data_IF_297650879051
#
_entry.id   IF_297650879051
#
_cell.length_a   1.000
_cell.length_b   1.000
_cell.length_c   1.000
_cell.angle_alpha   90.00
_cell.angle_beta   90.00
_cell.angle_gamma   90.00
#
_symmetry.space_group_name_H-M   'P 1'
#
loop_
_entity.id
_entity.type
_entity.pdbx_description
1 polymer ?
#
# COMPACT_ATOMS: atom_id res chain seq x y z
N UNK A 1 -1.63 -9.19 -0.26
CA UNK A 1 -2.74 -8.90 0.68
C UNK A 1 -4.43 -7.90 0.32
N UNK A 2 -5.23 -8.61 0.52
CA UNK A 2 -6.50 -9.06 0.26
C UNK A 2 -7.75 -7.75 1.08
N UNK A 3 -8.55 -7.32 0.40
CA UNK A 3 -9.08 -5.88 0.82
C UNK A 3 -8.44 -4.43 1.53
N UNK A 4 -7.41 -4.22 0.22
CA UNK A 4 -6.29 -2.71 0.09
C UNK A 4 -7.34 -1.81 -0.50
N UNK A 5 -7.73 -1.08 -0.42
CA UNK A 5 -9.12 0.00 -1.05
C UNK A 5 -7.66 0.87 -2.03
N UNK A 6 -8.49 1.71 -2.57
CA UNK A 6 -7.47 2.63 -3.82
C UNK A 6 -8.17 3.71 -3.48
N UNK A 7 -7.29 4.97 -2.64
CA UNK A 7 -8.14 6.42 -3.10
C UNK A 7 -8.71 6.81 -3.05
N UNK A 8 -8.55 6.91 -5.01
CA UNK A 8 -9.08 7.79 -5.99
C UNK A 8 -9.72 6.28 -6.51
N UNK A 9 -10.11 5.54 -6.29
CA UNK A 9 -11.21 4.57 -7.12
C UNK A 9 -12.20 3.85 -6.22
N UNK A 10 -13.41 4.51 -5.75
CA UNK A 10 -14.35 4.02 -4.56
C UNK A 10 -14.97 2.99 -5.01
N UNK A 11 -14.65 1.98 -4.02
CA UNK A 11 -15.12 0.48 -4.04
C UNK A 11 -14.25 -0.58 -4.78
N UNK A 12 -13.03 -0.14 -5.33
CA UNK A 12 -12.00 -1.00 -5.41
C UNK A 12 -11.29 -1.61 -4.59
N UNK A 13 -11.17 -2.70 -4.34
CA UNK A 13 -10.33 -3.34 -3.65
C UNK A 13 -9.91 -4.59 -3.36
N UNK A 14 -8.91 -4.96 -3.23
CA UNK A 14 -7.40 -6.11 -3.86
C UNK A 14 -8.05 -7.51 -3.10
N UNK A 15 -8.30 -8.16 -4.37
CA UNK A 15 -9.02 -9.74 -4.11
C UNK A 15 -7.86 -10.58 -3.33
N UNK A 16 -8.26 -11.58 -2.92
CA UNK A 16 -7.70 -13.04 -1.87
C UNK A 16 -6.01 -12.93 -2.16
N UNK A 17 -5.53 -12.39 -3.80
CA UNK A 17 -4.05 -13.05 -3.96
C UNK A 17 -3.84 -11.41 -3.99
N UNK A 18 -4.13 -10.43 -3.71
CA UNK A 18 -4.06 -8.93 -3.67
C UNK A 18 -3.70 -8.10 -5.01
N UNK A 19 -4.69 -8.43 -5.63
CA UNK A 19 -4.77 -7.74 -6.80
C UNK A 19 -5.97 -6.77 -7.11
N UNK A 20 -5.59 -5.83 -7.46
CA UNK A 20 -6.89 -4.74 -7.64
C UNK A 20 -7.35 -4.36 -9.14
N UNK A 21 -8.29 -3.70 -10.00
CA UNK A 21 -8.23 -3.31 -11.18
C UNK A 21 -9.03 -1.67 -10.97
N UNK A 22 -8.25 -0.73 -11.13
CA UNK A 22 -8.46 0.73 -11.25
C UNK A 22 -8.83 0.81 -12.18
N UNK A 23 -10.05 1.11 -12.83
CA UNK A 23 -10.83 2.09 -13.81
C UNK A 23 -10.03 3.36 -14.26
N UNK A 24 -10.65 4.02 -15.11
CA UNK A 24 -10.86 5.16 -15.25
C UNK A 24 -9.12 5.99 -15.56
N UNK A 25 -8.22 5.56 -15.68
CA UNK A 25 -7.38 6.24 -16.04
C UNK A 25 -7.32 7.13 -17.35
N UNK A 26 -6.67 8.70 -16.89
CA UNK A 26 -6.66 9.39 -17.88
C UNK A 26 -5.56 9.19 -19.06
N UNK A 27 -5.78 8.94 -20.35
CA UNK A 27 -4.47 8.58 -21.50
C UNK A 27 -3.49 10.10 -21.22
N UNK A 28 -2.45 9.96 -21.54
CA UNK A 28 -1.22 10.62 -21.89
C UNK A 28 -1.34 11.82 -20.37
N UNK A 29 -1.82 11.46 -19.05
CA UNK A 29 -1.92 12.37 -18.01
C UNK A 29 -1.31 11.46 -16.90
N UNK A 30 -0.74 12.39 -16.08
CA UNK A 30 -0.24 11.81 -15.06
C UNK A 30 -1.81 11.35 -14.13
N UNK A 31 -1.62 9.77 -13.63
CA UNK A 31 -2.91 9.31 -12.93
C UNK A 31 -1.84 8.29 -11.37
N UNK A 32 -2.33 9.29 -10.41
CA UNK A 32 -1.79 8.59 -9.17
C UNK A 32 -3.12 7.82 -8.43
N UNK A 33 -1.82 6.58 -8.01
CA UNK A 33 -2.55 5.18 -7.67
C UNK A 33 -2.30 5.72 -6.26
N UNK A 34 -3.07 5.54 -4.87
CA UNK A 34 -2.67 5.63 -3.49
C UNK A 34 -3.58 4.84 -3.24
N UNK A 35 -2.52 3.20 -2.14
CA UNK A 35 -3.54 2.66 -1.51
C UNK A 35 -3.88 3.08 -0.36
N UNK A 36 -5.15 2.86 0.35
CA UNK A 36 -6.07 2.94 1.85
C UNK A 36 -5.04 1.85 2.66
N UNK A 37 -4.34 2.72 3.20
CA UNK A 37 -2.95 1.59 4.15
C UNK A 37 -3.63 1.82 5.82
N UNK A 38 -4.95 2.76 6.27
CA UNK A 38 -5.45 2.92 7.19
C UNK A 38 -5.87 1.59 8.04
N UNK A 39 -6.69 1.01 7.09
CA UNK A 39 -7.35 -0.12 7.56
C UNK A 39 -6.37 -1.68 7.54
N UNK A 40 -5.04 -1.45 7.13
CA UNK A 40 -4.27 -2.12 7.38
C UNK A 40 -3.80 -3.00 8.73
N UNK A 41 -3.89 -4.02 8.94
CA UNK A 41 -3.43 -4.81 10.06
C UNK A 41 -1.88 -4.12 10.35
N UNK A 42 -1.54 -4.03 11.77
CA UNK A 42 -0.13 -3.93 12.20
C UNK A 42 0.83 -5.08 11.57
N UNK A 43 0.89 -5.96 11.48
CA UNK A 43 1.74 -6.98 10.62
C UNK A 43 2.06 -6.62 9.20
N UNK A 44 1.05 -5.97 8.44
CA UNK A 44 1.51 -6.12 7.11
C UNK A 44 2.00 -4.35 7.32
N UNK A 45 3.20 -4.52 6.45
CA UNK A 45 3.88 -3.17 5.83
C UNK A 45 3.93 -3.06 4.84
N UNK A 46 4.03 -1.58 3.83
CA UNK A 46 3.84 -1.66 2.09
C UNK A 46 5.00 -0.65 2.65
N UNK A 47 6.09 -0.86 1.41
CA UNK A 47 7.40 0.05 1.26
C UNK A 47 7.22 1.57 0.87
N UNK A 48 6.29 1.50 -0.27
CA UNK A 48 5.87 2.63 -1.08
C UNK A 48 4.05 2.22 -1.36
N UNK A 49 3.11 2.91 -0.33
CA UNK A 49 1.64 3.07 -0.97
C UNK A 49 1.62 3.95 -2.07
N UNK A 50 2.37 4.34 -2.79
CA UNK A 50 1.45 5.61 -4.21
C UNK A 50 2.67 5.29 -5.03
N UNK A 51 1.72 5.30 -6.37
CA UNK A 51 2.50 5.38 -7.85
C UNK A 51 1.98 6.41 -8.41
N UNK A 52 2.59 6.73 -9.50
CA UNK A 52 2.24 7.37 -10.59
C UNK A 52 2.31 6.66 -11.89
N UNK A 53 1.55 6.76 -12.69
CA UNK A 53 1.48 6.61 -14.34
C UNK A 53 1.26 7.31 -15.17
N UNK A 54 1.88 6.75 -16.59
CA UNK A 54 0.98 7.80 -17.74
C UNK A 54 0.55 6.73 -18.37
N UNK A 55 -0.65 6.43 -18.86
CA UNK A 55 -0.84 5.38 -19.79
C UNK A 55 -1.25 6.22 -21.02
N UNK A 56 -0.85 5.33 -21.83
CA UNK A 56 -1.15 5.58 -23.54
C UNK A 56 -2.60 5.22 -23.80
N UNK A 57 -3.51 5.76 -25.04
CA UNK A 57 -4.33 5.47 -25.03
C UNK A 57 -5.08 3.67 -25.51
N UNK A 58 -5.76 3.10 -24.31
CA UNK A 58 -5.79 2.01 -24.22
C UNK A 58 -4.77 0.82 -23.61
N UNK A 59 -4.23 1.41 -23.36
CA UNK A 59 -2.96 0.59 -22.65
C UNK A 59 -3.16 0.04 -21.26
N UNK A 60 -2.69 -1.14 -20.77
CA UNK A 60 -3.27 -1.82 -19.51
C UNK A 60 -1.89 -1.64 -19.06
N UNK A 61 -1.54 -1.03 -17.36
CA UNK A 61 -0.53 -0.80 -17.30
C UNK A 61 -0.18 -1.84 -15.58
N UNK A 62 0.25 -2.59 -15.33
CA UNK A 62 0.79 -3.70 -14.10
C UNK A 62 1.64 -2.04 -13.52
N UNK A 63 1.50 -2.01 -11.96
CA UNK A 63 1.91 -1.23 -11.03
C UNK A 63 1.94 -2.49 -9.25
N UNK A 64 3.10 -2.39 -9.36
CA UNK A 64 3.34 -3.33 -7.75
C UNK A 64 3.60 -2.88 -6.60
N UNK A 65 2.84 -2.70 -5.49
CA UNK A 65 3.08 -2.20 -4.29
C UNK A 65 3.79 -3.62 -3.39
N UNK A 66 5.44 -2.99 -3.02
CA UNK A 66 5.60 -4.67 -1.98
C UNK A 66 5.24 -4.18 -0.76
N UNK A 67 4.77 -5.25 -0.46
CA UNK A 67 3.78 -5.40 0.64
C UNK A 67 4.76 -6.60 1.85
N UNK A 68 4.75 -6.83 2.94
CA UNK A 68 5.54 -7.61 3.82
C UNK A 68 4.89 -7.31 4.89
N UNK A 69 4.85 -9.28 5.27
CA UNK A 69 4.15 -9.52 7.03
C UNK A 69 5.37 -9.24 7.64
N UNK A 70 5.09 -8.14 8.79
CA UNK A 70 6.16 -7.93 9.73
C UNK A 70 5.60 -8.32 11.70
N UNK A 71 6.32 -8.28 12.16
CA UNK A 71 6.28 -8.56 13.65
C UNK A 71 6.67 -7.53 14.24
N UNK A 72 5.56 -6.35 14.30
CA UNK A 72 6.42 -5.47 15.12
C UNK A 72 6.51 -5.05 16.84
N UNK A 73 7.89 -5.42 17.54
CA UNK A 73 7.73 -5.48 18.75
C UNK A 73 8.30 -3.98 19.62
N UNK A 74 7.95 -3.41 20.76
CA UNK A 74 8.28 -2.06 21.43
C UNK A 74 9.51 -2.85 22.59
N UNK A 75 10.63 -2.32 22.27
CA UNK A 75 11.37 -2.77 23.61
C UNK A 75 11.76 -1.57 24.28
N UNK A 76 11.62 -1.66 25.59
CA UNK A 76 11.76 -0.36 26.56
C UNK A 76 12.84 -1.39 26.99
N UNK A 77 14.22 -1.20 27.90
CA UNK A 77 15.32 -1.31 28.21
C UNK A 77 16.12 -0.48 28.73
N UNK A 78 16.23 -0.98 30.01
CA UNK A 78 16.98 -0.21 31.16
C UNK A 78 18.41 -1.08 31.56
N UNK A 79 19.23 0.02 31.96
CA UNK A 79 20.51 0.02 32.77
C UNK A 79 20.47 -0.94 33.77
N UNK A 80 21.34 -1.36 34.27
CA UNK A 80 21.60 -2.23 35.70
C UNK A 80 21.33 -1.52 36.42
N UNK A 81 21.46 0.18 36.25
CA UNK A 81 21.13 1.45 37.56
C UNK A 81 19.78 1.86 37.33
N UNK A 82 18.66 1.12 36.53
CA UNK A 82 17.20 1.73 35.89
C UNK A 82 17.17 2.79 35.39
N UNK A 83 17.67 3.64 34.55
CA UNK A 83 18.18 4.40 33.32
C UNK A 83 17.59 3.88 32.07
N UNK A 84 16.88 4.31 31.19
CA UNK A 84 16.66 3.85 29.78
C UNK A 84 17.54 3.78 28.93
N UNK A 85 17.55 2.91 28.55
CA UNK A 85 18.93 2.86 27.42
C UNK A 85 18.58 3.68 26.20
#
# INVERSE_FOLDING_TARGET
TSGVGIRNAIGVETNSRGYALVPYLRPYRYNHIELQTDQLGPEIEIDNGSAQVVPARGAVIKTTFAARVVTRMVITAHTESGKPL
#
